data_IF_258769947795
#
_entry.id   IF_258769947795
#
_cell.length_a   1.000
_cell.length_b   1.000
_cell.length_c   1.000
_cell.angle_alpha   90.00
_cell.angle_beta   90.00
_cell.angle_gamma   90.00
#
_symmetry.space_group_name_H-M   'P 1'
#
loop_
_entity.id
_entity.type
_entity.pdbx_description
1 polymer ?
#
# COMPACT_ATOMS: atom_id res chain seq x y z
N UNK A 1 3.35 -18.96 -27.48
CA UNK A 1 2.09 -18.67 -27.52
C UNK A 1 2.26 -17.79 -26.38
N UNK A 2 3.02 -17.55 -25.10
CA UNK A 2 3.10 -16.56 -24.17
C UNK A 2 3.62 -15.49 -24.60
N UNK A 3 5.35 -15.74 -25.12
CA UNK A 3 6.24 -14.39 -25.44
C UNK A 3 5.55 -13.48 -26.72
N UNK A 4 4.74 -14.40 -27.27
CA UNK A 4 4.18 -13.52 -28.83
C UNK A 4 2.90 -12.97 -28.36
N UNK A 5 2.20 -13.34 -27.21
CA UNK A 5 1.00 -12.47 -26.11
C UNK A 5 1.76 -11.35 -25.26
N UNK A 6 2.54 -11.56 -25.06
CA UNK A 6 3.30 -10.91 -24.16
C UNK A 6 3.69 -9.35 -25.14
N UNK A 7 4.53 -10.16 -26.02
CA UNK A 7 5.05 -8.73 -27.59
C UNK A 7 3.52 -8.17 -27.68
N UNK A 8 2.46 -8.93 -28.10
CA UNK A 8 1.48 -8.26 -28.56
C UNK A 8 0.55 -7.39 -27.89
N UNK A 9 0.50 -7.53 -26.53
CA UNK A 9 0.22 -6.81 -25.83
C UNK A 9 0.78 -5.28 -25.37
N UNK A 10 2.21 -5.46 -25.30
CA UNK A 10 3.14 -4.59 -24.95
C UNK A 10 2.70 -3.45 -26.08
N UNK A 11 2.86 -3.83 -26.84
CA UNK A 11 2.95 -3.20 -28.34
C UNK A 11 1.23 -2.28 -27.98
N UNK A 12 -0.05 -3.14 -27.99
CA UNK A 12 -1.56 -2.66 -27.75
C UNK A 12 -1.04 -1.55 -26.75
N UNK A 13 -0.66 -2.04 -25.42
CA UNK A 13 -0.63 -0.73 -24.46
C UNK A 13 0.40 0.41 -25.40
N UNK A 14 1.75 0.16 -25.99
CA UNK A 14 2.10 1.41 -26.12
C UNK A 14 1.28 2.01 -27.36
N UNK A 15 0.57 1.81 -28.52
CA UNK A 15 -0.02 1.88 -29.02
C UNK A 15 -1.63 3.06 -28.47
N UNK A 16 -2.00 2.16 -27.48
CA UNK A 16 -3.20 2.54 -26.54
C UNK A 16 -2.76 4.04 -25.61
N UNK A 17 -1.47 4.02 -25.16
CA UNK A 17 -0.94 4.98 -24.27
C UNK A 17 -0.77 6.13 -25.30
N UNK A 18 -0.14 6.31 -26.60
CA UNK A 18 0.08 7.01 -27.45
C UNK A 18 -0.73 7.80 -27.89
N UNK A 19 -1.99 6.86 -28.55
CA UNK A 19 -3.19 7.41 -28.95
C UNK A 19 -4.03 8.51 -27.62
N UNK A 20 -3.85 7.78 -25.99
CA UNK A 20 -4.25 8.63 -25.19
C UNK A 20 -3.66 9.57 -24.93
N UNK A 21 -2.30 10.03 -25.08
CA UNK A 21 -1.31 11.13 -24.85
C UNK A 21 -1.70 12.17 -25.77
N UNK A 22 -1.88 11.64 -26.98
CA UNK A 22 -2.32 12.83 -27.95
C UNK A 22 -3.45 13.37 -27.82
N UNK A 23 -4.61 12.56 -27.76
CA UNK A 23 -5.84 13.18 -26.96
C UNK A 23 -5.85 14.05 -25.71
N UNK A 24 -4.75 13.62 -24.82
CA UNK A 24 -4.98 14.36 -23.67
C UNK A 24 -4.24 15.59 -24.51
N UNK A 25 -3.13 15.88 -24.94
CA UNK A 25 -2.18 16.73 -25.60
C UNK A 25 -3.47 18.02 -26.00
N UNK A 26 -3.69 17.54 -27.08
CA UNK A 26 -5.10 18.18 -27.88
C UNK A 26 -5.78 18.78 -26.89
N UNK A 27 -6.58 18.01 -25.77
CA UNK A 27 -7.54 19.21 -25.18
C UNK A 27 -6.70 19.73 -24.31
N UNK A 28 -5.33 19.69 -24.16
CA UNK A 28 -4.81 21.13 -23.34
C UNK A 28 -4.31 22.30 -24.32
N UNK A 29 -4.44 22.05 -25.20
CA UNK A 29 -4.59 23.07 -26.82
C UNK A 29 -5.65 23.58 -26.30
N UNK A 30 -6.78 23.19 -27.05
CA UNK A 30 -7.94 23.64 -26.89
C UNK A 30 -8.70 24.41 -25.34
N UNK A 31 -8.36 23.62 -24.45
CA UNK A 31 -8.62 24.36 -23.01
C UNK A 31 -8.28 25.44 -22.45
N UNK A 32 -7.15 26.09 -23.34
CA UNK A 32 -6.84 27.33 -22.70
C UNK A 32 -7.52 28.45 -23.08
N UNK A 33 -8.71 28.41 -23.57
CA UNK A 33 -9.29 29.22 -24.33
C UNK A 33 -10.83 29.60 -23.43
N UNK A 34 -11.07 28.54 -22.39
CA UNK A 34 -12.22 28.65 -21.35
C UNK A 34 -12.31 28.68 -19.95
N UNK A 35 -11.41 29.88 -19.07
CA UNK A 35 -11.49 29.38 -17.47
C UNK A 35 -12.44 30.84 -16.95
N UNK A 36 -13.65 30.42 -16.97
CA UNK A 36 -14.67 30.91 -16.53
C UNK A 36 -14.73 30.71 -14.68
N UNK A 37 -14.31 30.87 -14.02
CA UNK A 37 -14.83 31.05 -12.47
C UNK A 37 -15.08 30.06 -11.95
N UNK A 38 -14.62 29.52 -10.77
CA UNK A 38 -15.08 29.79 -9.43
C UNK A 38 -16.23 28.44 -9.10
N UNK A 39 -15.74 27.00 -8.58
CA UNK A 39 -16.92 26.62 -7.88
C UNK A 39 -16.17 25.93 -6.72
N UNK A 40 -16.28 26.46 -5.56
CA UNK A 40 -15.51 26.61 -3.93
C UNK A 40 -15.68 24.52 -3.41
N UNK A 41 -15.50 23.63 -3.90
CA UNK A 41 -15.18 22.51 -3.96
C UNK A 41 -13.49 22.50 -2.65
N UNK A 42 -14.01 21.74 -1.96
CA UNK A 42 -12.62 21.76 -1.18
C UNK A 42 -12.20 20.34 -2.31
N UNK A 43 -11.03 20.72 -2.68
CA UNK A 43 -10.88 19.94 -3.95
C UNK A 43 -10.37 18.02 -3.27
N UNK A 44 -11.66 17.54 -4.26
CA UNK A 44 -12.24 15.88 -4.07
C UNK A 44 -10.57 15.18 -3.88
N UNK A 45 -9.21 15.71 -4.44
CA UNK A 45 -8.30 15.12 -4.66
C UNK A 45 -7.21 16.18 -4.46
N UNK A 46 -5.95 15.40 -3.32
CA UNK A 46 -4.60 16.08 -3.13
C UNK A 46 -3.75 15.16 -3.98
N UNK A 47 -2.90 15.85 -4.31
CA UNK A 47 -1.96 15.65 -5.23
C UNK A 47 -0.71 15.75 -4.28
N UNK A 48 0.61 14.51 -4.95
CA UNK A 48 1.65 14.55 -3.92
C UNK A 48 2.45 14.09 -4.92
N UNK A 49 3.79 15.00 -4.79
CA UNK A 49 4.42 14.67 -5.57
C UNK A 49 6.02 14.18 -4.50
N UNK A 50 6.72 13.19 -4.36
CA UNK A 50 7.51 12.94 -3.88
C UNK A 50 8.25 11.97 -4.31
N UNK A 51 9.41 10.89 -3.58
CA UNK A 51 10.33 9.97 -3.95
C UNK A 51 9.88 9.06 -3.54
N UNK A 52 10.30 7.39 -4.14
CA UNK A 52 10.76 5.94 -3.32
C UNK A 52 11.67 5.97 -3.38
N UNK A 53 12.51 5.35 -2.23
CA UNK A 53 13.82 4.95 -1.84
C UNK A 53 13.94 3.53 -1.60
N UNK A 54 14.08 2.39 -2.35
CA UNK A 54 14.34 1.14 -1.97
C UNK A 54 16.35 0.81 -1.69
N UNK A 55 16.44 0.28 -0.42
CA UNK A 55 17.62 -0.01 0.08
C UNK A 55 17.73 -1.62 0.61
N UNK A 56 18.50 -2.07 -0.14
CA UNK A 56 18.81 -3.35 0.12
C UNK A 56 20.31 -3.59 0.35
N UNK A 57 20.33 -4.63 1.74
CA UNK A 57 21.65 -4.58 2.60
C UNK A 57 22.43 -6.12 2.04
N UNK A 58 22.02 -7.02 1.71
CA UNK A 58 21.89 -8.62 0.94
C UNK A 58 21.03 -9.18 0.19
N UNK A 59 21.59 -10.09 -0.79
CA UNK A 59 22.75 -11.18 -0.58
C UNK A 59 23.82 -9.73 -1.72
N UNK A 60 23.34 -9.28 -2.63
CA UNK A 60 24.01 -7.89 -2.53
C UNK A 60 23.74 -6.23 -2.38
N UNK A 61 24.40 -5.51 -1.93
CA UNK A 61 24.23 -4.32 -1.54
C UNK A 61 23.00 -3.54 -2.96
N UNK A 62 22.37 -2.80 -2.80
CA UNK A 62 21.51 -2.10 -4.02
C UNK A 62 20.48 -1.24 -3.71
N UNK A 63 20.89 -0.15 -3.45
CA UNK A 63 20.09 1.21 -3.27
C UNK A 63 19.66 1.81 -4.49
N UNK A 64 18.41 2.39 -5.01
CA UNK A 64 18.06 3.41 -5.61
C UNK A 64 16.77 4.38 -5.02
N UNK A 65 16.61 5.52 -6.17
CA UNK A 65 15.39 6.13 -5.34
C UNK A 65 14.91 7.14 -6.85
N UNK A 66 13.90 6.98 -6.86
CA UNK A 66 12.94 7.77 -8.19
C UNK A 66 11.74 8.16 -7.73
N UNK A 67 11.00 9.66 -8.77
CA UNK A 67 10.69 10.07 -8.32
C UNK A 67 9.11 9.73 -8.68
N UNK A 68 8.10 9.96 -7.83
CA UNK A 68 7.15 9.80 -8.25
C UNK A 68 6.01 10.54 -7.73
N UNK A 69 4.33 10.17 -8.41
CA UNK A 69 3.51 11.18 -7.66
C UNK A 69 2.34 9.85 -7.55
N UNK A 70 1.48 10.60 -6.81
CA UNK A 70 0.42 10.10 -5.91
C UNK A 70 -0.85 11.20 -5.54
N UNK A 71 -1.73 10.50 -5.78
CA UNK A 71 -3.28 10.69 -5.71
C UNK A 71 -4.19 10.54 -4.02
N UNK A 72 -4.16 11.52 -3.17
CA UNK A 72 -5.07 11.25 -2.25
C UNK A 72 -5.99 11.51 -2.37
N UNK A 73 -7.05 10.64 -2.50
CA UNK A 73 -8.54 10.45 -3.00
C UNK A 73 -9.55 10.54 -1.71
N UNK A 74 -10.41 11.31 -1.60
CA UNK A 74 -11.50 11.43 -0.79
C UNK A 74 -12.71 10.27 -1.45
N UNK A 75 -12.94 9.22 -0.57
CA UNK A 75 -13.72 8.08 -1.23
C UNK A 75 -14.89 8.29 -0.73
N UNK A 76 -15.51 9.06 -0.10
CA UNK A 76 -16.72 9.27 0.00
C UNK A 76 -17.35 10.72 -1.01
N UNK A 77 -16.19 11.53 -1.40
CA UNK A 77 -16.62 12.36 -2.49
C UNK A 77 -16.58 11.70 -3.55
N UNK A 78 -15.90 11.07 -3.98
CA UNK A 78 -15.21 10.20 -5.43
C UNK A 78 -15.21 8.97 -5.24
N UNK A 79 -15.88 7.97 -5.69
CA UNK A 79 -15.89 7.04 -5.60
C UNK A 79 -15.33 6.26 -6.63
N UNK A 80 -14.01 5.64 -6.70
CA UNK A 80 -13.20 5.08 -7.76
C UNK A 80 -13.70 3.63 -7.96
N UNK A 81 -13.60 2.92 -9.67
CA UNK A 81 -13.86 1.61 -9.88
C UNK A 81 -12.49 1.05 -9.36
N UNK A 82 -12.95 -0.34 -9.18
CA UNK A 82 -11.52 -0.75 -8.99
C UNK A 82 -11.30 -1.33 -7.72
N UNK A 83 -11.22 0.65 -6.48
CA UNK A 83 -10.92 -0.25 -5.41
C UNK A 83 -11.86 -0.26 -4.28
N UNK A 84 -12.12 -0.22 -3.30
CA UNK A 84 -12.95 -0.94 -1.89
C UNK A 84 -13.65 0.85 -2.28
N UNK A 85 -14.70 0.86 -1.99
CA UNK A 85 -15.85 1.85 -1.37
C UNK A 85 -15.59 2.05 -0.43
N UNK A 86 -16.05 3.58 0.33
CA UNK A 86 -15.31 4.01 1.28
C UNK A 86 -16.33 3.07 2.51
N UNK A 87 -17.10 2.62 2.37
CA UNK A 87 -18.18 1.72 3.17
C UNK A 87 -17.61 0.25 3.27
N UNK A 88 -16.95 -0.37 2.39
CA UNK A 88 -16.56 -1.68 2.50
C UNK A 88 -15.28 -1.27 3.19
N UNK A 89 -14.03 -0.14 2.70
CA UNK A 89 -12.87 0.18 3.49
C UNK A 89 -13.68 0.09 5.23
N UNK A 90 -14.64 1.43 5.49
CA UNK A 90 -15.11 1.25 7.12
C UNK A 90 -15.34 -0.05 7.26
N UNK A 91 -16.14 -0.95 7.01
CA UNK A 91 -16.43 -2.23 7.80
C UNK A 91 -15.26 -3.08 7.69
N UNK A 92 -14.43 -3.13 6.85
CA UNK A 92 -12.87 -3.76 7.23
C UNK A 92 -12.23 -3.59 8.03
N UNK A 93 -11.80 -2.14 8.02
CA UNK A 93 -11.09 -1.40 9.49
C UNK A 93 -11.84 -0.98 10.68
N UNK A 94 -13.35 -1.38 10.34
CA UNK A 94 -14.00 -1.00 11.77
C UNK A 94 -13.91 -0.09 12.39
N UNK A 95 -14.00 1.10 11.27
CA UNK A 95 -13.74 2.90 11.65
C UNK A 95 -15.45 3.04 11.44
N UNK A 96 -15.74 4.48 11.51
CA UNK A 96 -17.14 5.27 11.35
C UNK A 96 -16.45 6.26 10.78
N UNK A 97 -15.74 7.15 10.31
CA UNK A 97 -15.00 8.15 9.99
C UNK A 97 -14.45 8.30 8.23
N UNK A 98 -14.23 9.21 7.75
CA UNK A 98 -13.54 9.75 6.13
C UNK A 98 -12.98 8.12 5.90
N UNK A 99 -12.67 7.86 4.48
CA UNK A 99 -11.90 7.10 4.15
C UNK A 99 -10.81 7.81 2.89
N UNK A 100 -9.52 7.93 2.88
CA UNK A 100 -8.69 8.23 2.05
C UNK A 100 -8.17 7.44 1.57
N UNK A 101 -8.04 7.42 0.54
CA UNK A 101 -7.05 6.47 -0.63
C UNK A 101 -5.85 7.17 -1.30
N UNK A 102 -4.39 6.79 -0.79
CA UNK A 102 -3.39 6.84 -1.76
C UNK A 102 -3.22 5.94 -2.49
N UNK A 103 -3.20 6.91 -4.14
CA UNK A 103 -2.77 5.78 -5.25
C UNK A 103 -2.16 6.81 -6.26
N UNK A 104 -1.62 5.71 -7.41
CA UNK A 104 -1.12 6.09 -8.40
C UNK A 104 -2.35 5.70 -9.38
N UNK A 105 -3.15 6.89 -10.00
CA UNK A 105 -4.52 6.36 -10.77
C UNK A 105 -3.79 5.95 -11.85
N UNK A 106 -5.34 4.99 -12.34
CA UNK A 106 -4.28 4.82 -14.01
C UNK A 106 -4.22 6.03 -14.76
N UNK A 107 -3.16 6.30 -15.81
CA UNK A 107 -2.89 6.93 -16.85
C UNK A 107 -2.90 6.87 -18.38
N UNK A 108 -2.98 7.32 -18.97
CA UNK A 108 -2.95 6.77 -20.96
C UNK A 108 -3.13 5.49 -21.24
N UNK A 109 -4.16 4.70 -20.46
CA UNK A 109 -4.52 3.48 -20.90
C UNK A 109 -3.55 2.50 -20.10
N UNK A 110 -2.67 2.86 -18.90
CA UNK A 110 -1.75 2.07 -18.57
C UNK A 110 -2.44 2.10 -17.25
N UNK A 111 -2.28 1.28 -16.35
CA UNK A 111 -1.68 1.02 -14.94
C UNK A 111 -0.16 0.50 -14.09
N UNK A 112 -0.11 1.14 -13.03
CA UNK A 112 1.23 0.27 -12.70
C UNK A 112 1.05 1.22 -11.05
N UNK A 113 0.63 0.32 -10.40
CA UNK A 113 0.56 1.09 -8.72
C UNK A 113 0.59 -0.22 -7.75
N UNK A 114 1.83 -0.28 -7.67
CA UNK A 114 2.78 -1.36 -6.84
C UNK A 114 2.07 -1.51 -4.90
N UNK A 115 1.65 -0.40 -4.78
CA UNK A 115 0.91 -0.01 -3.68
C UNK A 115 -0.02 1.44 -3.50
N UNK A 116 -1.69 0.62 -2.96
CA UNK A 116 -2.41 1.86 -2.65
C UNK A 116 -2.54 1.27 -1.29
N UNK A 117 -2.76 3.05 -0.68
CA UNK A 117 -3.07 3.00 0.88
C UNK A 117 -4.57 3.47 1.59
N UNK A 118 -5.22 2.55 2.25
CA UNK A 118 -6.81 3.54 2.26
C UNK A 118 -6.34 3.99 3.71
N UNK A 119 -6.46 4.93 4.00
CA UNK A 119 -6.46 5.74 5.40
C UNK A 119 -8.02 5.80 6.02
N UNK A 120 -8.35 5.06 7.11
CA UNK A 120 -9.65 5.31 7.83
C UNK A 120 -9.57 5.23 8.77
N UNK A 121 -10.48 6.62 9.12
CA UNK A 121 -10.33 7.53 10.54
C UNK A 121 -11.65 7.07 10.80
N UNK A 122 -11.52 7.31 11.88
CA UNK A 122 -12.99 7.52 13.03
C UNK A 122 -13.51 8.80 13.10
N UNK A 123 -14.62 8.83 13.00
CA UNK A 123 -15.65 10.25 13.32
C UNK A 123 -15.12 11.22 13.83
N UNK A 124 -14.61 12.33 13.68
CA UNK A 124 -14.53 13.59 14.40
C UNK A 124 -15.74 14.36 14.79
N UNK A 125 -16.59 14.67 15.62
CA UNK A 125 -17.32 15.53 15.76
C UNK A 125 -17.44 16.84 14.74
N UNK A 126 -18.07 17.16 13.90
CA UNK A 126 -18.05 18.13 12.85
C UNK A 126 -16.68 18.35 12.13
N UNK A 127 -16.78 17.94 10.95
CA UNK A 127 -16.29 18.54 9.87
C UNK A 127 -14.87 18.49 9.79
N UNK A 128 -13.76 17.70 10.30
CA UNK A 128 -12.94 17.36 10.78
C UNK A 128 -12.75 15.62 10.40
N UNK A 129 -11.00 15.18 9.45
CA UNK A 129 -11.24 14.01 9.81
C UNK A 129 -10.91 13.85 10.99
N UNK A 130 -11.36 13.15 11.60
CA UNK A 130 -10.97 12.46 13.04
C UNK A 130 -9.55 11.75 13.01
N UNK A 131 -9.32 10.70 14.79
CA UNK A 131 -8.30 10.05 14.61
C UNK A 131 -7.97 8.73 13.18
N UNK A 132 -6.84 9.08 12.78
CA UNK A 132 -6.50 7.67 11.92
C UNK A 132 -6.17 6.70 12.91
N UNK A 133 -7.11 5.30 12.72
CA UNK A 133 -7.40 4.72 13.31
C UNK A 133 -6.67 3.10 12.80
N UNK A 134 -7.16 3.11 11.56
CA UNK A 134 -6.57 1.70 10.69
C UNK A 134 -6.01 2.02 9.45
N UNK A 135 -5.19 1.31 8.97
CA UNK A 135 -4.79 1.47 7.01
C UNK A 135 -5.39 0.05 7.04
N UNK A 136 -5.45 0.43 5.67
CA UNK A 136 -5.79 -0.93 3.95
C UNK A 136 -4.41 -0.95 3.56
N UNK A 137 -3.64 -1.64 3.39
CA UNK A 137 -2.64 -2.13 2.11
C UNK A 137 -3.27 -2.79 1.46
N UNK A 138 -3.51 -2.09 -0.09
CA UNK A 138 -3.29 -3.06 -1.21
C UNK A 138 -1.83 -3.41 -2.19
N UNK A 139 -1.42 -4.16 -2.20
CA UNK A 139 0.01 -4.55 -2.64
C UNK A 139 -0.18 -5.48 -4.12
N UNK A 140 0.43 -4.86 -5.40
CA UNK A 140 0.31 -5.49 -6.50
C UNK A 140 1.92 -6.02 -6.85
N UNK A 141 1.76 -7.19 -6.87
CA UNK A 141 3.17 -8.15 -7.68
C UNK A 141 3.03 -8.11 -9.09
N UNK A 142 4.61 -7.26 -9.55
CA UNK A 142 5.01 -7.16 -10.82
C UNK A 142 6.13 -8.11 -11.33
N UNK A 143 6.32 -8.77 -11.97
CA UNK A 143 5.46 -9.11 -12.98
C UNK A 143 4.29 -10.39 -12.93
N UNK A 144 3.92 -10.79 -11.99
CA UNK A 144 2.79 -12.00 -11.50
C UNK A 144 1.40 -11.76 -11.93
N UNK A 145 1.03 -10.25 -11.82
CA UNK A 145 -0.69 -10.01 -11.48
C UNK A 145 -1.23 -10.54 -10.32
N UNK A 146 -0.69 -10.38 -9.10
CA UNK A 146 -1.31 -10.85 -7.59
C UNK A 146 -1.62 -9.63 -7.22
N UNK A 147 -2.68 -9.03 -6.48
CA UNK A 147 -2.88 -8.37 -5.71
C UNK A 147 -3.03 -9.17 -4.38
N UNK A 148 -2.69 -8.35 -2.96
CA UNK A 148 -3.14 -8.34 -1.84
C UNK A 148 -3.42 -7.67 -0.98
N UNK A 149 -4.57 -7.51 -0.43
CA UNK A 149 -5.14 -6.28 0.56
C UNK A 149 -5.15 -7.18 1.96
N UNK A 150 -4.65 -6.44 2.99
CA UNK A 150 -4.69 -6.36 4.50
C UNK A 150 -4.82 -5.32 5.27
N UNK A 151 -5.16 -5.12 6.38
CA UNK A 151 -5.46 -3.99 7.41
C UNK A 151 -3.77 -4.23 8.47
N UNK A 152 -3.18 -2.86 8.25
CA UNK A 152 -2.34 -2.44 9.63
C UNK A 152 -2.45 -1.85 10.07
N UNK A 153 -2.02 -1.27 11.52
CA UNK A 153 -2.06 -0.28 12.42
C UNK A 153 -0.89 0.98 12.05
N UNK A 154 -1.04 2.41 11.63
CA UNK A 154 -0.49 3.27 11.14
C UNK A 154 0.67 3.45 11.56
N UNK A 155 0.64 3.47 13.25
CA UNK A 155 2.22 3.66 13.58
C UNK A 155 3.37 2.73 13.52
N UNK A 156 3.15 1.84 13.43
CA UNK A 156 3.68 0.38 13.14
C UNK A 156 2.97 -0.83 13.62
N UNK A 157 3.26 -1.44 12.13
CA UNK A 157 2.58 -3.12 11.84
C UNK A 157 3.49 -3.88 12.03
N UNK A 158 3.71 -5.28 12.28
CA UNK A 158 4.38 -6.72 11.67
C UNK A 158 2.99 -7.22 11.17
N UNK A 159 3.62 -7.65 10.02
CA UNK A 159 2.44 -8.21 8.76
C UNK A 159 3.86 -9.46 8.45
N UNK A 160 3.22 -10.73 8.58
CA UNK A 160 3.68 -11.84 7.99
C UNK A 160 4.02 -11.67 6.71
N UNK A 161 5.23 -11.66 5.83
CA UNK A 161 5.28 -11.58 4.28
C UNK A 161 4.20 -12.31 3.69
N UNK A 162 3.05 -11.51 2.95
CA UNK A 162 1.83 -12.13 2.22
C UNK A 162 1.77 -12.20 0.80
N UNK A 163 3.10 -11.28 0.27
CA UNK A 163 3.01 -11.37 -0.88
C UNK A 163 4.64 -11.68 -1.89
N UNK A 164 4.82 -11.96 -2.71
CA UNK A 164 5.79 -12.18 -3.56
C UNK A 164 6.01 -10.96 -4.52
N UNK A 165 6.72 -9.98 -4.03
CA UNK A 165 6.72 -8.93 -4.74
C UNK A 165 7.44 -8.28 -5.60
N UNK A 166 9.16 -9.35 -5.74
CA UNK A 166 10.06 -9.70 -6.33
C UNK A 166 10.84 -10.63 -6.68
N UNK A 167 11.28 -11.18 -7.74
CA UNK A 167 12.12 -12.34 -7.97
C UNK A 167 13.58 -12.25 -7.61
N UNK A 168 14.06 -11.56 -6.96
CA UNK A 168 14.75 -11.31 -5.74
C UNK A 168 14.45 -11.55 -4.58
N UNK A 169 13.79 -11.57 -3.88
CA UNK A 169 13.16 -12.04 -2.75
C UNK A 169 12.40 -12.98 -2.12
N UNK A 170 12.37 -14.08 -1.46
CA UNK A 170 11.52 -14.92 -0.49
C UNK A 170 10.62 -14.43 -0.63
N UNK A 171 9.50 -15.42 0.20
CA UNK A 171 8.42 -15.14 0.85
C UNK A 171 8.62 -14.99 2.33
N UNK A 172 9.66 -15.27 3.06
CA UNK A 172 10.24 -15.56 3.83
C UNK A 172 10.43 -13.92 4.81
N UNK A 173 10.15 -14.15 6.21
CA UNK A 173 9.91 -12.63 7.53
C UNK A 173 8.75 -12.30 7.25
N UNK A 174 9.12 -10.82 7.63
CA UNK A 174 7.82 -9.67 8.31
C UNK A 174 7.92 -8.92 7.41
N UNK A 175 6.80 -7.86 7.17
CA UNK A 175 6.96 -6.77 6.56
C UNK A 175 7.02 -5.91 8.03
N UNK A 176 7.41 -5.08 8.61
CA UNK A 176 7.23 -3.95 9.30
C UNK A 176 7.07 -2.74 8.59
N UNK A 177 5.44 -2.45 8.84
CA UNK A 177 4.99 -1.47 8.14
C UNK A 177 4.87 -0.23 8.74
N UNK A 178 4.77 1.29 8.41
CA UNK A 178 4.29 2.57 8.65
C UNK A 178 3.87 3.21 7.90
N UNK A 179 2.60 3.72 7.92
CA UNK A 179 2.04 5.05 7.25
C UNK A 179 2.00 6.03 8.15
N UNK A 180 2.46 7.06 8.36
CA UNK A 180 2.21 8.68 9.15
C UNK A 180 0.95 9.04 8.20
N UNK A 181 -0.26 9.48 8.92
CA UNK A 181 -1.45 10.36 8.26
C UNK A 181 -1.30 11.60 7.23
N UNK A 182 -1.74 11.45 6.41
CA UNK A 182 -1.41 12.69 5.30
C UNK A 182 -1.70 14.01 5.60
N UNK A 183 -0.82 14.82 5.85
CA UNK A 183 -1.10 16.03 6.17
C UNK A 183 0.10 16.86 4.77
N UNK A 184 1.10 17.59 5.33
CA UNK A 184 1.43 18.49 4.11
C UNK A 184 2.51 17.53 3.37
N UNK A 185 2.89 16.43 4.30
CA UNK A 185 3.65 15.27 3.83
C UNK A 185 3.23 13.78 4.78
N UNK A 186 3.73 13.44 3.54
CA UNK A 186 3.41 11.86 4.70
C UNK A 186 4.54 11.18 3.81
N UNK A 187 4.95 9.98 4.91
CA UNK A 187 6.09 9.45 5.08
C UNK A 187 5.25 7.69 5.29
N UNK A 188 5.52 6.61 4.54
CA UNK A 188 4.92 5.61 4.81
C UNK A 188 6.54 4.75 4.33
N UNK A 189 6.54 3.51 5.40
CA UNK A 189 7.64 2.66 5.30
C UNK A 189 7.57 1.56 5.53
N UNK A 190 8.31 0.49 4.58
CA UNK A 190 8.31 -0.84 4.47
C UNK A 190 9.83 -1.22 4.75
N UNK A 191 9.25 -2.26 5.72
CA UNK A 191 11.17 -2.81 6.10
C UNK A 191 11.01 -4.42 6.12
N UNK A 192 11.68 -5.21 5.54
CA UNK A 192 11.89 -6.77 5.72
C UNK A 192 12.83 -7.36 6.75
N UNK A 193 12.16 -7.83 7.55
CA UNK A 193 12.68 -8.93 9.15
C UNK A 193 12.63 -10.23 8.39
N UNK A 194 13.99 -10.32 7.91
CA UNK A 194 14.19 -11.83 7.29
C UNK A 194 14.36 -12.52 8.66
N UNK A 195 14.44 -14.06 8.66
CA UNK A 195 14.88 -14.98 9.77
C UNK A 195 16.24 -15.00 9.80
N UNK A 196 17.16 -15.29 9.04
CA UNK A 196 18.16 -15.33 8.56
C UNK A 196 18.99 -13.84 8.36
N UNK A 197 18.87 -12.91 7.28
CA UNK A 197 19.73 -11.93 6.73
C UNK A 197 19.23 -10.76 7.38
N UNK A 198 18.40 -10.52 8.76
CA UNK A 198 17.96 -9.64 9.47
C UNK A 198 16.50 -8.65 8.86
N UNK A 199 17.18 -7.46 9.11
CA UNK A 199 16.34 -6.15 8.11
C UNK A 199 17.40 -6.02 6.64
N UNK A 200 17.02 -6.85 6.06
CA UNK A 200 18.20 -6.56 4.50
C UNK A 200 17.24 -5.72 3.31
N UNK A 201 16.08 -5.24 3.57
CA UNK A 201 15.47 -4.27 3.01
C UNK A 201 14.59 -3.41 3.28
N UNK A 202 14.36 -2.29 2.38
CA UNK A 202 13.67 -0.93 3.04
C UNK A 202 13.22 -0.70 1.65
N UNK A 203 11.93 -0.36 1.72
CA UNK A 203 11.40 0.68 0.69
C UNK A 203 10.77 2.05 1.58
N UNK A 204 10.83 3.00 1.47
CA UNK A 204 10.34 3.99 2.15
C UNK A 204 10.06 5.32 0.61
N UNK A 205 8.42 5.59 1.01
CA UNK A 205 7.97 6.94 0.34
C UNK A 205 7.88 8.08 1.01
N UNK A 206 8.75 8.86 0.72
CA UNK A 206 8.24 10.45 0.97
C UNK A 206 7.92 11.72 0.19
N UNK A 207 6.80 12.09 0.14
CA UNK A 207 5.77 12.84 -0.91
C UNK A 207 5.35 14.02 -0.12
N UNK A 208 5.35 15.20 -0.29
CA UNK A 208 4.94 16.14 -0.16
C UNK A 208 3.82 16.68 -1.03
N UNK A 209 2.58 17.76 0.07
CA UNK A 209 2.01 17.95 -0.85
C UNK A 209 1.72 19.05 -1.96
N UNK A 210 1.75 19.24 -3.38
CA UNK A 210 1.44 20.13 -3.93
C UNK A 210 0.44 20.72 -4.93
N UNK A 211 -0.53 20.16 -4.47
CA UNK A 211 -1.93 20.98 -4.42
C UNK A 211 -3.25 20.30 -4.51
N UNK A 212 -4.15 20.42 -4.81
CA UNK A 212 -5.71 20.23 -4.91
C UNK A 212 -6.31 20.48 -6.21
N UNK A 213 -6.92 19.34 -6.06
CA UNK A 213 -7.78 19.06 -7.57
C UNK A 213 -8.93 18.58 -7.86
N UNK A 214 -10.42 19.12 -8.41
CA UNK A 214 -11.19 18.54 -8.88
C UNK A 214 -11.11 18.28 -10.27
N UNK A 215 -10.36 19.17 -11.20
CA UNK A 215 -10.28 18.99 -12.54
C UNK A 215 -9.32 17.52 -12.87
N UNK A 216 -10.37 16.97 -13.60
CA UNK A 216 -9.74 16.35 -14.75
C UNK A 216 -8.81 16.27 -15.50
N UNK A 217 -8.48 17.43 -16.18
CA UNK A 217 -7.52 17.54 -16.86
C UNK A 217 -6.12 17.65 -16.08
N UNK A 218 -6.27 18.67 -14.90
CA UNK A 218 -5.34 18.70 -14.45
C UNK A 218 -4.85 17.54 -13.78
N UNK A 219 -5.85 16.88 -13.24
CA UNK A 219 -4.88 14.95 -12.60
C UNK A 219 -4.95 14.72 -13.82
N UNK A 220 -5.28 14.39 -15.11
CA UNK A 220 -4.59 13.62 -16.44
C UNK A 220 -3.30 13.94 -16.60
N UNK A 221 -3.23 15.35 -16.81
CA UNK A 221 -1.86 15.97 -16.82
C UNK A 221 -0.82 16.08 -15.95
N UNK A 222 -1.12 15.89 -14.27
CA UNK A 222 -0.33 15.68 -13.59
C UNK A 222 0.49 14.44 -13.36
N UNK A 223 -0.30 13.48 -13.27
CA UNK A 223 0.08 11.62 -14.28
C UNK A 223 0.73 11.66 -15.34
N UNK A 224 -0.19 11.93 -15.81
CA UNK A 224 0.27 11.89 -17.63
C UNK A 224 1.05 10.38 -18.33
N UNK A 225 2.65 10.05 -17.93
CA UNK A 225 3.51 8.76 -17.91
C UNK A 225 3.71 8.38 -16.84
N UNK A 226 3.41 8.57 -15.60
CA UNK A 226 3.56 8.40 -14.18
C UNK A 226 3.60 6.87 -13.77
N UNK A 227 2.32 6.02 -14.10
CA UNK A 227 2.34 4.37 -14.49
C UNK A 227 3.30 3.90 -15.20
N UNK A 228 3.39 4.43 -16.57
CA UNK A 228 4.74 4.16 -17.40
C UNK A 228 6.27 4.32 -16.76
N UNK A 229 6.31 5.47 -16.23
CA UNK A 229 7.65 5.68 -15.49
C UNK A 229 8.05 4.41 -14.10
N UNK A 230 6.74 3.90 -13.71
CA UNK A 230 6.88 3.32 -12.35
C UNK A 230 7.58 1.66 -13.20
N UNK A 231 6.89 1.52 -13.71
CA UNK A 231 6.57 -0.12 -15.06
C UNK A 231 8.54 -0.11 -15.35
N UNK A 232 8.75 1.18 -15.96
CA UNK A 232 9.97 1.18 -16.00
C UNK A 232 11.40 1.31 -15.29
N UNK A 233 10.73 2.07 -14.12
CA UNK A 233 11.86 1.48 -13.07
C UNK A 233 12.05 0.36 -12.76
N UNK A 234 10.58 -0.28 -12.12
CA UNK A 234 10.51 -1.93 -11.69
C UNK A 234 11.85 -2.94 -12.97
N UNK A 235 11.28 -2.65 -13.90
CA UNK A 235 11.83 -3.64 -14.86
C UNK A 235 13.27 -3.08 -14.72
N UNK A 236 13.89 -1.89 -14.84
CA UNK A 236 15.57 -1.27 -14.85
C UNK A 236 15.80 -1.87 -13.65
N UNK A 237 15.37 -1.79 -12.58
CA UNK A 237 16.09 -2.18 -11.42
C UNK A 237 16.63 -3.69 -11.41
N UNK A 238 14.99 -4.66 -11.58
CA UNK A 238 15.24 -5.92 -11.86
C UNK A 238 16.55 -5.98 -12.76
N UNK A 239 16.66 -5.63 -13.65
CA UNK A 239 17.86 -6.06 -14.57
C UNK A 239 19.23 -6.05 -14.21
N UNK A 240 19.02 -4.46 -13.14
CA UNK A 240 20.58 -4.47 -12.46
C UNK A 240 20.77 -5.23 -11.39
N UNK A 241 19.57 -5.69 -10.58
CA UNK A 241 20.03 -6.86 -9.72
C UNK A 241 20.09 -8.15 -10.27
N UNK A 242 19.81 -7.97 -11.18
CA UNK A 242 20.14 -9.78 -12.56
C UNK A 242 21.72 -9.72 -12.97
N UNK A 243 21.70 -8.60 -13.39
CA UNK A 243 23.66 -8.45 -13.83
C UNK A 243 24.33 -8.45 -12.81
N UNK A 244 23.98 -8.22 -11.48
CA UNK A 244 24.48 -8.38 -10.11
C UNK A 244 24.48 -9.60 -9.74
N UNK A 245 23.58 -10.80 -10.74
CA UNK A 245 23.74 -12.29 -9.95
C UNK A 245 23.44 -12.38 -8.96
N UNK A 246 22.01 -11.44 -8.95
CA UNK A 246 21.60 -11.84 -7.21
C UNK A 246 20.94 -13.19 -7.90
N UNK A 247 20.49 -14.07 -7.53
CA UNK A 247 19.41 -15.73 -7.41
C UNK A 247 18.02 -15.34 -7.30
N UNK A 248 17.67 -15.68 -8.77
CA UNK A 248 16.32 -15.30 -9.08
C UNK A 248 15.45 -16.85 -8.65
N UNK A 249 14.40 -16.50 -8.00
CA UNK A 249 13.02 -17.09 -7.28
C UNK A 249 12.00 -17.10 -8.45
N UNK A 250 11.58 -18.50 -8.42
CA UNK A 250 10.06 -18.47 -8.66
C UNK A 250 9.26 -17.94 -8.09
N UNK A 251 8.19 -17.83 -8.75
CA UNK A 251 6.54 -17.23 -7.98
C UNK A 251 6.34 -18.67 -7.09
N UNK A 252 6.16 -18.40 -5.38
CA UNK A 252 5.22 -19.56 -5.16
C UNK A 252 4.42 -20.26 -5.44
N UNK A 253 3.63 -19.34 -6.59
CA UNK A 253 2.53 -20.26 -7.33
C UNK A 253 2.76 -21.81 -8.19
N UNK A 254 4.06 -21.89 -8.56
CA UNK A 254 4.61 -22.74 -9.35
C UNK A 254 4.72 -23.76 -8.43
N UNK A 255 5.15 -23.78 -7.27
CA UNK A 255 5.74 -24.80 -6.75
C UNK A 255 5.12 -25.22 -5.76
N UNK A 256 4.05 -24.17 -4.69
CA UNK A 256 3.43 -24.79 -3.58
C UNK A 256 1.86 -23.92 -4.04
N UNK A 257 0.92 -24.59 -4.11
CA UNK A 257 -0.95 -24.07 -3.98
C UNK A 257 -0.94 -23.83 -2.96
N UNK A 258 -0.23 -23.90 -1.72
CA UNK A 258 -0.87 -23.74 -0.14
C UNK A 258 -0.19 -22.38 0.12
N UNK A 259 0.84 -21.94 -0.64
CA UNK A 259 1.46 -20.52 0.02
C UNK A 259 0.97 -19.21 0.61
N UNK A 260 -0.37 -19.08 -0.26
CA UNK A 260 -1.63 -18.15 0.70
C UNK A 260 -1.85 -18.49 2.03
N UNK A 261 -2.29 -19.90 1.99
CA UNK A 261 -2.77 -20.50 3.24
C UNK A 261 -1.30 -20.60 4.34
N UNK A 262 -0.17 -20.81 3.91
CA UNK A 262 0.54 -20.55 4.69
C UNK A 262 1.12 -19.29 5.33
N UNK A 263 0.75 -18.00 4.80
CA UNK A 263 1.15 -16.51 4.74
C UNK A 263 -0.22 -16.78 5.81
N UNK A 264 -1.21 -16.79 5.61
CA UNK A 264 -2.28 -16.66 6.38
C UNK A 264 -1.94 -17.12 8.03
N UNK A 265 -1.51 -18.41 7.97
CA UNK A 265 -1.12 -19.18 9.42
C UNK A 265 0.27 -18.37 9.90
N UNK A 266 1.29 -18.26 9.01
CA UNK A 266 2.48 -17.34 10.20
C UNK A 266 1.76 -16.17 10.64
N UNK A 267 0.30 -15.05 9.93
CA UNK A 267 0.49 -13.71 10.25
C UNK A 267 -0.02 -14.60 11.44
N UNK A 268 -1.12 -15.01 11.71
CA UNK A 268 -1.93 -15.72 12.98
C UNK A 268 -0.88 -16.36 14.27
N UNK A 269 0.31 -16.74 13.80
CA UNK A 269 1.49 -17.14 15.06
C UNK A 269 2.21 -15.95 15.13
N UNK A 270 2.52 -15.14 14.23
CA UNK A 270 2.85 -13.66 14.95
C UNK A 270 2.24 -12.81 15.40
N UNK A 271 1.00 -12.75 15.15
CA UNK A 271 -0.12 -12.31 16.35
C UNK A 271 -0.27 -12.94 17.80
N UNK A 272 -0.56 -14.14 17.61
CA UNK A 272 -0.38 -14.88 18.67
C UNK A 272 0.61 -14.66 19.99
N UNK A 273 2.15 -14.73 18.89
CA UNK A 273 3.28 -14.73 20.01
C UNK A 273 3.12 -12.56 20.22
N UNK A 274 2.96 -12.27 19.57
CA UNK A 274 3.05 -10.21 19.99
C UNK A 274 2.21 -10.01 20.84
N UNK A 275 0.70 -10.66 20.89
CA UNK A 275 -0.48 -10.77 22.35
C UNK A 275 0.23 -11.24 23.31
N UNK A 276 1.23 -12.74 23.49
CA UNK A 276 1.23 -12.78 24.35
C UNK A 276 2.73 -12.22 25.02
N UNK A 277 3.62 -11.69 24.45
CA UNK A 277 4.50 -11.07 25.03
C UNK A 277 3.85 -9.57 25.69
N UNK A 278 2.86 -9.16 24.90
CA UNK A 278 2.41 -8.20 25.59
C UNK A 278 1.65 -7.98 26.95
N UNK A 279 1.03 -9.24 27.04
CA UNK A 279 0.09 -9.83 28.17
C UNK A 279 1.25 -10.09 29.39
N UNK A 280 2.63 -10.84 28.85
CA UNK A 280 3.88 -10.65 29.74
C UNK A 280 4.19 -9.33 30.79
N UNK A 281 4.46 -8.08 29.40
CA UNK A 281 5.01 -7.02 29.83
C UNK A 281 3.59 -6.32 30.72
N UNK A 282 2.65 -6.52 30.49
CA UNK A 282 1.89 -6.13 31.68
C UNK A 282 1.47 -6.76 32.61
N UNK A 283 1.58 -7.65 32.94
CA UNK A 283 1.68 -8.57 34.11
C UNK A 283 2.99 -8.34 34.69
N UNK A 284 4.21 -7.78 34.22
CA UNK A 284 5.11 -7.65 34.77
C UNK A 284 5.53 -6.02 35.52
N UNK A 285 4.68 -5.30 34.51
CA UNK A 285 4.55 -4.01 35.20
C UNK A 285 3.79 -4.20 36.23
N UNK A 286 2.29 -4.89 36.63
CA UNK A 286 1.37 -4.89 37.48
C UNK A 286 2.58 -5.48 39.09
N UNK A 287 3.19 -6.86 38.40
CA UNK A 287 4.01 -6.98 39.72
C UNK A 287 5.20 -6.15 40.17
N UNK A 288 5.75 -5.20 39.61
CA UNK A 288 6.12 -3.76 40.01
C UNK A 288 6.02 -2.78 40.77
N UNK A 289 4.46 -2.74 40.94
CA UNK A 289 3.66 -2.31 41.60
C UNK A 289 3.00 -2.06 42.58
N UNK A 290 4.14 -2.86 43.70
CA UNK A 290 3.59 -3.54 44.85
C UNK A 290 4.16 -2.58 46.22
N UNK A 291 3.40 -1.44 46.85
CA UNK A 291 3.60 -1.43 48.02
C UNK A 291 2.26 -0.64 48.38
N UNK A 292 1.70 -1.07 49.63
CA UNK A 292 0.42 -0.59 50.57
C UNK A 292 -1.09 -0.99 50.49
N UNK A 293 -1.51 -2.26 51.13
CA UNK A 293 -2.32 -2.30 51.92
C UNK A 293 -3.70 -2.67 51.39
N UNK A 294 -4.13 -3.52 51.97
CA UNK A 294 -5.98 -3.76 52.36
C UNK A 294 -7.25 -3.94 51.38
N UNK A 295 -7.75 -5.06 51.88
CA UNK A 295 -8.98 -5.90 51.69
C UNK A 295 -9.39 -6.48 50.22
N UNK A 296 -9.86 -8.11 50.53
CA UNK A 296 -10.02 -8.62 49.91
C UNK A 296 -11.92 -8.22 49.72
N UNK A 297 -12.67 -8.27 48.41
CA UNK A 297 -13.62 -8.26 47.62
C UNK A 297 -13.45 -9.12 46.79
N UNK A 298 -14.00 -10.48 47.21
CA UNK A 298 -14.03 -11.44 45.84
C UNK A 298 -14.74 -11.39 45.05
N UNK A 299 -15.16 -11.11 43.52
CA UNK A 299 -15.63 -11.33 42.45
C UNK A 299 -15.04 -11.61 41.06
N UNK A 300 -14.95 -13.28 40.82
CA UNK A 300 -14.72 -13.68 40.09
C UNK A 300 -15.32 -13.06 38.81
N UNK A 301 -15.02 -12.50 38.14
CA UNK A 301 -15.07 -11.51 36.75
C UNK A 301 -14.26 -11.98 35.75
N UNK A 302 -15.29 -13.62 35.29
CA UNK A 302 -14.98 -14.58 34.07
C UNK A 302 -15.02 -13.08 32.55
N UNK A 303 -14.07 -13.02 31.87
CA UNK A 303 -13.63 -12.38 30.54
C UNK A 303 -13.07 -12.23 29.88
N UNK A 304 -11.68 -12.88 29.85
CA UNK A 304 -10.51 -12.64 29.02
C UNK A 304 -10.35 -12.98 27.91
N UNK A 305 -11.37 -13.57 26.87
CA UNK A 305 -11.21 -14.63 25.60
C UNK A 305 -11.26 -13.35 24.92
N UNK A 306 -10.10 -12.21 24.52
CA UNK A 306 -9.72 -11.32 23.51
C UNK A 306 -9.42 -12.57 22.59
N UNK A 307 -10.23 -13.09 21.51
CA UNK A 307 -9.85 -14.11 20.55
C UNK A 307 -9.61 -13.60 19.87
N UNK A 308 -8.12 -13.91 19.26
CA UNK A 308 -6.98 -13.25 18.53
C UNK A 308 -7.64 -12.81 17.10
N UNK A 309 -8.44 -11.53 16.69
CA UNK A 309 -8.90 -11.54 15.59
C UNK A 309 -8.15 -11.98 14.59
N UNK A 310 -8.22 -12.95 13.47
CA UNK A 310 -7.59 -12.68 12.73
C UNK A 310 -7.52 -11.83 11.63
N UNK A 311 -6.33 -11.04 11.01
CA UNK A 311 -5.80 -10.04 10.42
C UNK A 311 -6.64 -10.11 8.87
N UNK A 312 -7.85 -9.20 8.59
CA UNK A 312 -8.29 -9.13 7.77
C UNK A 312 -7.37 -9.13 6.20
N UNK A 313 -6.77 -10.49 5.43
CA UNK A 313 -6.38 -10.43 4.54
C UNK A 313 -6.89 -10.91 3.27
N UNK A 314 -6.44 -10.84 1.62
CA UNK A 314 -7.59 -11.40 0.70
C UNK A 314 -6.37 -11.16 -0.57
N UNK A 315 -6.21 -11.87 -0.87
CA UNK A 315 -5.53 -11.79 -2.57
C UNK A 315 -6.47 -11.72 -3.72
N UNK A 316 -6.43 -11.02 -4.62
CA UNK A 316 -7.34 -10.79 -6.25
C UNK A 316 -6.58 -11.00 -7.17
N UNK A 317 -6.48 -11.42 -8.74
CA UNK A 317 -5.58 -11.30 -9.51
C UNK A 317 -5.86 -10.31 -10.13
N UNK A 318 -4.79 -10.04 -10.84
CA UNK A 318 -5.22 -8.46 -11.13
C UNK A 318 -4.11 -8.78 -12.87
N UNK A 319 -5.50 -8.42 -13.53
CA UNK A 319 -5.28 -8.69 -14.93
C UNK A 319 -3.97 -8.00 -15.68
N UNK A 320 -3.11 -8.86 -15.91
CA UNK A 320 -2.01 -8.51 -17.04
C UNK A 320 -2.50 -8.85 -18.37
N UNK A 321 -1.67 -8.05 -19.60
CA UNK A 321 -1.13 -6.56 -19.68
C UNK A 321 -1.93 -5.67 -18.38
N UNK A 322 -1.49 -4.72 -17.67
CA UNK A 322 -1.92 -3.84 -16.77
C UNK A 322 -2.65 -2.60 -17.47
N UNK A 323 -4.02 -3.24 -18.24
CA UNK A 323 -4.91 -2.47 -19.15
C UNK A 323 -5.91 -1.90 -18.46
#
# INVERSE_FOLDING_TARGET
MEALYLLASLAATLVTSAFQSLLLFLRLLFQRRHDSGGGSAAGATRLYEGRVRHSRRRPAAHAFEYPVRYALVDLDRLPLPDHLSADEARRIASTSGPVRLLTIPKSVGYEQNPLSIYYCYNSAGQGQDGELRMCIAEVTNTPWGERVMFTFQPDSDLVAKPLHVSPFMDMLGNWSIRADAPGDSLYVVISVQHPTLGNYFTAALHAKLVGHTSNSLRLATFFWLMPHKVAAWIYWEALRLWLKNVKFLDHPRYLNMSYRDEALKRDLELRSSCSFLQKQKANNQRSSSTDKTCEISNHPDNKGDENIMKRWCVWRDAQWPWS
#
